data_IF_511925846575
#
_entry.id   IF_511925846575
#
_cell.length_a   1.000
_cell.length_b   1.000
_cell.length_c   1.000
_cell.angle_alpha   90.00
_cell.angle_beta   90.00
_cell.angle_gamma   90.00
#
_symmetry.space_group_name_H-M   'P 1'
#
loop_
_entity.id
_entity.type
_entity.pdbx_description
1 polymer ?
#
# COMPACT_ATOMS: atom_id res chain seq x y z
N UNK A 1 -12.63 -10.44 8.26
CA UNK A 1 -12.49 -9.09 8.46
C UNK A 1 -13.24 -8.29 8.25
N UNK A 2 -12.77 -6.85 9.10
CA UNK A 2 -13.93 -5.68 9.35
C UNK A 2 -13.24 -4.42 8.77
N UNK A 3 -13.34 -3.63 7.89
CA UNK A 3 -12.82 -2.05 7.38
C UNK A 3 -13.67 -1.15 7.13
N UNK A 4 -12.94 -0.26 7.21
CA UNK A 4 -13.72 0.70 7.24
C UNK A 4 -13.39 1.82 5.49
N UNK A 5 -12.67 0.64 4.63
CA UNK A 5 -12.18 1.20 3.26
C UNK A 5 -12.28 -0.07 2.82
N UNK A 6 -13.69 0.56 1.80
CA UNK A 6 -13.67 -0.31 0.56
C UNK A 6 -12.55 -0.65 -0.46
N UNK A 7 -11.90 -0.11 -0.62
CA UNK A 7 -10.24 -0.51 -1.28
C UNK A 7 -9.93 -1.61 -0.50
N UNK A 8 -10.14 -1.76 0.76
CA UNK A 8 -9.72 -3.48 1.34
C UNK A 8 -10.23 -4.36 1.07
N UNK A 9 -10.95 -4.56 1.53
CA UNK A 9 -12.41 -5.28 1.34
C UNK A 9 -12.43 -5.95 -0.52
N UNK A 10 -12.44 -4.96 -1.32
CA UNK A 10 -12.39 -5.57 -3.29
C UNK A 10 -10.72 -6.06 -3.39
N UNK A 11 -10.40 -5.52 -2.58
CA UNK A 11 -8.26 -6.03 -2.60
C UNK A 11 -7.78 -7.04 -2.26
N UNK A 12 -8.87 -7.86 -0.91
CA UNK A 12 -9.42 -8.81 -0.49
C UNK A 12 -9.88 -10.06 -1.14
N UNK A 13 -10.87 -9.41 -1.77
CA UNK A 13 -11.69 -10.36 -2.84
C UNK A 13 -11.37 -10.63 -4.25
N UNK A 14 -9.75 -10.22 -4.48
CA UNK A 14 -9.15 -10.74 -5.30
C UNK A 14 -7.41 -11.31 -5.01
N UNK A 15 -7.47 -11.19 -4.13
CA UNK A 15 -6.37 -11.83 -2.91
C UNK A 15 -6.78 -13.50 -2.62
N UNK A 16 -8.53 -13.78 -2.29
CA UNK A 16 -9.14 -14.99 -2.24
C UNK A 16 -8.68 -15.95 -3.62
N UNK A 17 -8.87 -15.19 -4.60
CA UNK A 17 -8.42 -16.10 -5.79
C UNK A 17 -7.08 -16.68 -5.96
N UNK A 18 -5.99 -16.39 -4.84
CA UNK A 18 -4.50 -16.68 -5.12
C UNK A 18 -4.60 -17.30 -3.49
N UNK A 19 -5.75 -17.68 -2.97
CA UNK A 19 -5.38 -18.46 -1.74
C UNK A 19 -5.66 -20.19 -1.82
N UNK A 20 -5.23 -20.74 -1.55
CA UNK A 20 -5.18 -22.26 -1.46
C UNK A 20 -6.68 -22.75 -1.33
N UNK A 21 -6.86 -23.64 -1.89
CA UNK A 21 -8.85 -24.42 -2.11
C UNK A 21 -9.11 -24.48 -0.86
N UNK A 22 -8.47 -24.83 -0.16
CA UNK A 22 -8.62 -26.01 1.41
C UNK A 22 -8.57 -24.67 2.49
N UNK A 23 -8.44 -22.96 1.93
CA UNK A 23 -8.02 -22.41 2.79
C UNK A 23 -9.37 -21.71 3.52
N UNK A 24 -9.35 -21.35 5.19
CA UNK A 24 -10.36 -21.16 5.35
C UNK A 24 -11.40 -19.79 5.44
N UNK A 25 -12.51 -20.15 5.40
CA UNK A 25 -13.32 -19.06 4.90
C UNK A 25 -13.50 -17.94 4.94
N UNK A 26 -13.57 -16.71 4.18
CA UNK A 26 -13.27 -15.41 4.64
C UNK A 26 -14.34 -14.60 4.45
N UNK A 27 -14.96 -14.12 5.48
CA UNK A 27 -16.12 -13.19 6.20
C UNK A 27 -15.55 -11.79 5.71
N UNK A 28 -16.02 -10.69 5.04
CA UNK A 28 -15.83 -9.31 4.51
C UNK A 28 -16.80 -8.62 5.23
N UNK A 29 -16.62 -7.66 5.88
CA UNK A 29 -18.20 -6.76 5.94
C UNK A 29 -17.49 -5.40 6.03
N UNK A 30 -18.15 -3.88 5.54
CA UNK A 30 -17.56 -3.00 6.27
C UNK A 30 -18.31 -1.77 7.15
N UNK A 31 -17.44 -1.41 8.08
CA UNK A 31 -18.15 -1.24 8.96
C UNK A 31 -17.94 -0.03 8.92
N UNK A 32 -17.17 0.89 8.13
CA UNK A 32 -16.96 1.93 8.47
C UNK A 32 -18.04 3.48 8.34
N UNK A 33 -19.45 2.82 7.95
CA UNK A 33 -20.70 3.15 7.43
C UNK A 33 -22.04 3.14 8.53
N UNK A 34 -21.37 2.10 9.45
CA UNK A 34 -22.55 1.77 10.59
C UNK A 34 -22.33 2.38 12.03
N UNK A 35 -23.13 3.27 12.25
CA UNK A 35 -23.06 3.97 13.37
C UNK A 35 -24.15 3.60 14.38
N UNK A 36 -25.25 3.06 14.10
CA UNK A 36 -26.07 2.56 15.18
C UNK A 36 -25.47 1.36 15.50
N UNK A 37 -25.11 0.82 17.32
CA UNK A 37 -25.16 0.00 18.48
C UNK A 37 -25.19 -1.11 17.89
N UNK A 38 -26.87 -1.51 17.52
CA UNK A 38 -27.75 -2.17 17.12
C UNK A 38 -27.13 -2.95 15.79
N UNK A 39 -27.10 -2.31 14.65
CA UNK A 39 -26.75 -2.48 13.63
C UNK A 39 -24.92 -3.25 13.52
N UNK A 40 -24.18 -3.02 14.44
CA UNK A 40 -22.67 -3.41 14.68
C UNK A 40 -22.76 -4.82 15.31
N UNK A 41 -24.12 -4.79 16.53
CA UNK A 41 -24.50 -6.45 17.12
C UNK A 41 -24.56 -7.50 15.96
N UNK A 42 -25.80 -6.29 14.58
CA UNK A 42 -26.25 -7.68 13.94
C UNK A 42 -25.53 -8.04 13.09
N UNK A 43 -24.57 -7.03 12.71
CA UNK A 43 -22.93 -7.74 11.89
C UNK A 43 -22.35 -8.12 12.66
N UNK A 44 -21.79 -8.00 13.50
CA UNK A 44 -20.76 -9.25 14.93
C UNK A 44 -21.69 -10.48 15.54
N UNK A 45 -23.15 -10.41 15.76
CA UNK A 45 -23.59 -11.72 15.91
C UNK A 45 -24.12 -12.71 14.91
N UNK A 46 -23.75 -12.10 13.27
CA UNK A 46 -24.08 -12.94 12.19
C UNK A 46 -22.52 -13.34 12.06
N UNK A 47 -21.17 -12.92 12.37
CA UNK A 47 -19.88 -13.20 11.89
C UNK A 47 -18.97 -13.88 12.89
N UNK A 48 -19.05 -13.63 14.34
CA UNK A 48 -18.44 -13.79 15.11
C UNK A 48 -18.36 -15.44 15.84
N UNK A 49 -19.88 -16.09 15.87
CA UNK A 49 -19.96 -17.68 16.01
C UNK A 49 -18.72 -18.35 15.22
N UNK A 50 -18.76 -18.00 14.24
CA UNK A 50 -17.76 -18.70 12.99
C UNK A 50 -16.57 -18.11 12.93
N UNK A 51 -16.10 -17.33 13.38
CA UNK A 51 -14.78 -16.70 13.55
C UNK A 51 -13.87 -17.41 14.20
N UNK A 52 -12.62 -17.57 13.75
CA UNK A 52 -11.27 -17.83 14.80
C UNK A 52 -10.13 -17.35 14.82
N UNK A 53 -10.12 -15.88 13.93
CA UNK A 53 -9.17 -14.39 13.80
C UNK A 53 -10.45 -13.81 13.17
N UNK A 54 -10.37 -12.65 13.83
CA UNK A 54 -10.74 -11.15 13.59
C UNK A 54 -9.53 -10.43 12.99
N UNK A 55 -10.13 -9.59 12.03
CA UNK A 55 -9.16 -8.34 11.50
C UNK A 55 -9.67 -7.53 11.31
N UNK A 56 -9.41 -6.10 11.91
CA UNK A 56 -10.26 -4.86 12.03
C UNK A 56 -9.28 -4.02 11.42
N UNK A 57 -9.68 -3.32 10.30
CA UNK A 57 -8.83 -2.53 9.68
C UNK A 57 -9.50 -0.71 9.85
N UNK A 58 -9.35 -0.04 10.56
CA UNK A 58 -9.80 1.20 11.41
C UNK A 58 -8.85 2.14 10.90
N UNK A 59 -9.85 3.45 10.89
CA UNK A 59 -9.19 4.78 10.56
C UNK A 59 -8.49 5.55 12.10
N UNK A 60 -9.23 5.20 13.29
CA UNK A 60 -8.65 4.79 14.89
C UNK A 60 -9.44 4.09 15.92
N UNK A 61 -9.02 4.03 16.84
CA UNK A 61 -9.33 2.90 17.92
C UNK A 61 -11.22 3.78 18.44
N UNK A 62 -11.04 5.58 18.02
CA UNK A 62 -12.42 5.80 18.26
C UNK A 62 -14.15 6.01 17.57
N UNK A 63 -13.29 5.80 15.98
CA UNK A 63 -14.09 5.48 15.24
C UNK A 63 -14.74 4.20 15.02
N UNK A 64 -14.88 2.97 16.00
CA UNK A 64 -15.69 1.85 15.97
C UNK A 64 -15.23 1.16 17.56
N UNK A 65 -15.65 2.31 18.86
CA UNK A 65 -14.99 1.94 20.12
C UNK A 65 -16.49 0.60 20.69
N UNK A 66 -17.55 1.04 20.44
CA UNK A 66 -18.72 0.34 20.61
C UNK A 66 -18.36 -1.56 19.93
N UNK A 67 -18.07 -1.45 19.19
CA UNK A 67 -17.42 -2.74 18.09
C UNK A 67 -15.86 -3.04 18.89
N UNK A 68 -14.78 -2.32 19.21
CA UNK A 68 -13.98 -2.60 19.79
C UNK A 68 -13.93 -3.57 20.94
N UNK A 69 -15.15 -2.95 21.23
CA UNK A 69 -15.78 -3.56 22.95
C UNK A 69 -16.01 -5.11 22.74
N UNK A 70 -17.39 -5.07 22.13
CA UNK A 70 -17.40 -6.31 21.41
C UNK A 70 -16.78 -7.36 21.37
N UNK A 71 -16.08 -7.19 20.21
CA UNK A 71 -14.86 -8.04 19.83
C UNK A 71 -13.32 -8.01 20.93
N UNK A 72 -13.70 -7.33 21.97
CA UNK A 72 -12.60 -7.56 22.88
C UNK A 72 -13.42 -8.89 23.84
N UNK A 73 -14.60 -8.47 24.26
CA UNK A 73 -15.07 -9.90 24.96
C UNK A 73 -15.27 -10.84 24.10
N UNK A 74 -15.75 -11.12 22.84
CA UNK A 74 -15.83 -12.30 21.88
C UNK A 74 -14.38 -12.65 22.05
N UNK A 75 -13.15 -11.98 22.15
CA UNK A 75 -11.89 -12.48 21.95
C UNK A 75 -11.41 -13.02 23.49
N UNK A 76 -12.18 -12.52 24.72
CA UNK A 76 -11.75 -12.93 26.13
C UNK A 76 -12.75 -14.36 26.35
N UNK A 77 -13.82 -14.38 25.92
CA UNK A 77 -14.66 -15.31 26.00
C UNK A 77 -14.74 -16.83 25.06
N UNK A 78 -13.78 -16.53 24.17
CA UNK A 78 -13.66 -17.67 23.03
C UNK A 78 -12.21 -18.20 22.84
N UNK A 79 -11.46 -17.29 23.10
CA UNK A 79 -9.96 -17.68 22.80
C UNK A 79 -9.90 -17.07 21.42
N UNK A 80 -10.47 -16.41 20.74
CA UNK A 80 -10.28 -16.26 19.22
C UNK A 80 -9.43 -14.83 19.21
N UNK A 81 -8.91 -15.15 17.97
CA UNK A 81 -7.74 -13.92 17.92
C UNK A 81 -8.33 -12.55 17.41
N UNK A 82 -8.02 -11.18 17.80
CA UNK A 82 -8.28 -10.19 17.82
C UNK A 82 -7.17 -9.18 17.33
N UNK A 83 -7.11 -9.08 15.63
CA UNK A 83 -5.58 -8.28 15.17
C UNK A 83 -6.65 -6.24 14.44
N UNK A 84 -5.99 -5.43 15.34
CA UNK A 84 -6.69 -4.27 15.29
C UNK A 84 -5.30 -3.29 14.45
N UNK A 85 -5.59 -2.77 13.30
CA UNK A 85 -4.56 -2.19 12.66
C UNK A 85 -5.18 -0.66 12.33
N UNK A 86 -4.48 -0.06 11.90
CA UNK A 86 -4.66 1.21 11.54
C UNK A 86 -5.23 1.28 9.44
N UNK A 87 -5.83 2.13 8.82
CA UNK A 87 -6.61 1.95 7.90
C UNK A 87 -5.81 3.20 7.00
N UNK A 88 -4.85 3.68 7.94
CA UNK A 88 -3.93 5.29 7.74
C UNK A 88 -2.70 4.78 7.32
N UNK A 89 -1.47 5.71 6.97
CA UNK A 89 -0.13 4.88 6.90
C UNK A 89 0.75 5.02 8.41
N UNK A 90 0.08 6.01 9.31
CA UNK A 90 0.44 6.18 10.80
C UNK A 90 0.01 5.07 11.29
N UNK A 91 1.05 4.37 12.26
CA UNK A 91 0.73 3.39 13.34
C UNK A 91 -0.06 3.85 14.41
N UNK A 92 -0.87 3.51 14.84
CA UNK A 92 -2.21 3.81 15.90
C UNK A 92 -1.51 2.93 17.33
N UNK A 93 -0.90 3.10 18.28
CA UNK A 93 -0.91 2.25 19.15
C UNK A 93 -2.36 2.07 20.00
N UNK A 94 -2.95 2.98 20.22
CA UNK A 94 -3.98 2.79 21.21
C UNK A 94 -4.63 1.74 20.44
N UNK A 95 -4.71 2.16 19.25
CA UNK A 95 -5.66 0.67 17.79
C UNK A 95 -4.99 -0.33 18.46
N UNK A 96 -3.74 -0.48 17.97
CA UNK A 96 -3.28 -1.91 18.08
C UNK A 96 -2.95 -2.68 19.22
N UNK A 97 -3.07 -1.66 20.10
CA UNK A 97 -3.05 -2.55 21.76
C UNK A 97 -3.81 -3.39 22.37
N UNK A 98 -5.53 -3.37 21.22
CA UNK A 98 -6.18 -3.56 21.38
C UNK A 98 -6.31 -5.24 20.86
N UNK A 99 -5.08 -5.49 20.02
CA UNK A 99 -4.95 -6.92 19.66
C UNK A 99 -4.98 -7.35 20.69
N UNK A 100 -5.17 -9.28 20.50
CA UNK A 100 -4.83 -10.22 21.29
C UNK A 100 -3.50 -10.92 20.47
N UNK A 101 -3.12 -10.11 19.92
CA UNK A 101 -1.83 -11.17 18.64
C UNK A 101 -0.41 -10.05 19.28
N UNK A 102 0.32 -10.96 19.35
CA UNK A 102 1.98 -10.68 19.49
C UNK A 102 1.91 -9.22 18.40
N UNK A 103 2.62 -8.10 19.20
CA UNK A 103 3.44 -6.71 18.68
C UNK A 103 4.31 -6.92 17.35
N UNK A 104 4.82 -8.09 16.89
CA UNK A 104 5.64 -8.15 15.86
C UNK A 104 4.29 -8.50 14.49
N UNK A 105 3.44 -9.83 14.67
CA UNK A 105 3.05 -10.14 14.12
C UNK A 105 1.51 -9.03 13.38
N UNK A 106 1.36 -8.14 14.58
CA UNK A 106 0.86 -6.92 13.93
C UNK A 106 1.24 -5.80 13.06
N UNK A 107 2.58 -5.77 13.29
CA UNK A 107 3.29 -4.85 12.38
C UNK A 107 3.29 -5.47 11.26
N UNK A 108 3.82 -6.84 11.32
CA UNK A 108 4.17 -7.75 9.80
C UNK A 108 2.42 -7.80 9.44
N UNK A 109 1.37 -8.09 9.39
CA UNK A 109 0.61 -7.81 8.51
C UNK A 109 0.18 -6.11 8.37
N UNK A 110 0.25 -5.60 9.39
CA UNK A 110 0.04 -4.13 8.90
C UNK A 110 0.84 -3.94 7.76
N UNK A 111 1.92 -3.93 7.36
CA UNK A 111 2.92 -3.65 6.29
C UNK A 111 2.39 -4.56 5.17
N UNK A 112 1.73 -5.89 5.17
CA UNK A 112 1.14 -6.56 3.95
C UNK A 112 0.26 -5.51 3.50
N UNK A 113 -0.81 -5.30 3.99
CA UNK A 113 -2.07 -4.47 4.09
C UNK A 113 -1.18 -2.46 3.41
N UNK A 114 -0.06 -2.15 4.10
CA UNK A 114 0.51 -0.91 3.60
C UNK A 114 1.02 -1.13 1.94
N UNK A 115 1.76 -2.00 1.86
CA UNK A 115 2.22 -2.66 0.43
C UNK A 115 1.25 -2.56 0.03
N UNK A 116 -0.08 -2.95 0.08
CA UNK A 116 -0.60 -3.32 -0.80
C UNK A 116 -0.85 -4.70 -1.89
N UNK A 117 -2.01 -4.60 -2.61
CA UNK A 117 -2.29 -5.53 -3.92
C UNK A 117 -2.39 -6.80 -3.55
N UNK A 118 -3.09 -7.64 -4.33
CA UNK A 118 -3.43 -8.90 -3.60
C UNK A 118 -2.66 -10.07 -3.71
N UNK A 119 -1.33 -10.07 -3.68
CA UNK A 119 -0.29 -11.29 -3.88
C UNK A 119 0.21 -10.37 -2.16
N UNK A 120 0.12 -9.47 -1.93
CA UNK A 120 0.30 -8.86 -0.47
C UNK A 120 -0.29 -9.35 0.49
N UNK A 121 -1.80 -9.29 0.04
CA UNK A 121 -3.22 -9.39 1.10
C UNK A 121 -2.98 -11.31 1.14
N UNK A 122 -2.57 -12.13 0.28
CA UNK A 122 -3.20 -13.30 0.06
C UNK A 122 -2.22 -13.88 0.66
N UNK A 123 -0.56 -13.69 1.05
CA UNK A 123 0.61 -13.43 1.72
C UNK A 123 0.52 -13.27 3.49
N UNK A 124 -0.02 -11.75 3.70
CA UNK A 124 -0.90 -11.43 4.75
C UNK A 124 -1.54 -12.26 5.45
N UNK A 125 -2.65 -12.79 4.47
CA UNK A 125 -3.57 -13.89 5.24
C UNK A 125 -3.12 -15.34 5.09
N UNK A 126 -2.10 -15.61 4.50
CA UNK A 126 -1.62 -17.00 4.80
C UNK A 126 -0.42 -17.10 6.11
N UNK A 127 0.82 -15.61 6.35
CA UNK A 127 0.98 -15.42 7.71
C UNK A 127 0.17 -15.67 8.66
N UNK A 128 -1.14 -14.98 8.71
CA UNK A 128 -2.07 -15.19 9.93
C UNK A 128 -2.23 -16.57 10.31
N UNK A 129 -2.39 -17.11 9.42
CA UNK A 129 -3.17 -18.44 9.20
C UNK A 129 -1.82 -19.47 9.88
N UNK A 130 -0.85 -18.83 9.70
CA UNK A 130 0.25 -20.22 10.07
C UNK A 130 0.77 -19.63 11.36
N UNK A 131 0.54 -18.33 11.82
CA UNK A 131 1.16 -18.08 13.12
C UNK A 131 -0.03 -18.78 14.23
N UNK A 132 -0.91 -17.92 13.92
CA UNK A 132 -2.84 -17.93 14.53
C UNK A 132 -2.84 -19.63 14.51
N UNK A 133 -3.07 -20.39 13.35
CA UNK A 133 -3.71 -21.44 13.39
C UNK A 133 -2.77 -23.07 12.88
N UNK A 134 -1.94 -22.15 12.71
CA UNK A 134 -0.49 -23.68 13.03
C UNK A 134 -1.06 -24.37 11.24
N UNK A 135 -1.59 -23.94 10.07
CA UNK A 135 -1.82 -24.81 9.18
C UNK A 135 -0.38 -24.70 8.48
N UNK A 136 0.27 -24.26 8.33
CA UNK A 136 1.63 -23.83 7.05
C UNK A 136 1.49 -24.22 5.67
N UNK A 137 1.19 -23.12 5.34
CA UNK A 137 0.76 -22.81 4.24
C UNK A 137 2.05 -22.41 3.17
N UNK A 138 2.96 -21.23 4.07
CA UNK A 138 3.92 -20.86 3.63
C UNK A 138 3.81 -19.33 3.57
N UNK A 139 4.44 -18.23 3.20
CA UNK A 139 3.94 -17.04 3.18
C UNK A 139 5.26 -15.97 2.44
N UNK A 140 5.46 -15.31 1.83
CA UNK A 140 6.82 -14.53 0.81
C UNK A 140 6.56 -13.18 1.92
N UNK A 141 7.42 -12.66 2.31
CA UNK A 141 7.75 -11.17 3.00
C UNK A 141 6.80 -9.94 2.01
N UNK A 142 6.27 -8.41 2.64
CA UNK A 142 5.72 -7.43 2.28
C UNK A 142 6.37 -7.03 1.05
N UNK A 143 5.98 -7.19 -0.44
CA UNK A 143 6.55 -6.51 -1.33
C UNK A 143 5.98 -4.92 -2.05
N UNK A 144 6.88 -3.96 -1.59
CA UNK A 144 6.52 -2.61 -1.94
C UNK A 144 5.99 -2.86 -3.66
N UNK A 145 4.82 -2.16 -3.57
CA UNK A 145 4.37 -1.82 -5.24
C UNK A 145 4.51 -0.88 -6.16
N UNK A 146 5.40 -1.03 -7.36
CA UNK A 146 5.85 0.25 -7.96
C UNK A 146 4.25 1.69 -7.70
N UNK A 147 4.77 2.68 -7.55
CA UNK A 147 3.79 4.12 -7.50
C UNK A 147 3.06 4.06 -9.16
N UNK A 148 3.57 3.38 -10.34
CA UNK A 148 3.07 3.81 -11.06
C UNK A 148 3.22 2.24 -12.02
N UNK A 149 2.33 1.72 -13.00
CA UNK A 149 2.52 0.95 -13.60
C UNK A 149 1.83 1.71 -14.97
N UNK A 150 2.24 0.51 -15.87
CA UNK A 150 1.14 0.42 -17.53
C UNK A 150 -0.19 -0.24 -17.17
N UNK A 151 -1.21 -0.13 -17.16
CA UNK A 151 -2.36 -0.71 -17.40
C UNK A 151 -2.36 -0.92 -18.78
N UNK A 152 -2.12 -2.34 -19.13
CA UNK A 152 -2.58 -3.18 -20.33
C UNK A 152 -3.55 -3.85 -20.22
N UNK A 153 -4.89 -3.08 -21.10
CA UNK A 153 -6.26 -3.71 -20.95
C UNK A 153 -6.11 -5.18 -21.99
N UNK A 154 -5.91 -6.45 -21.35
CA UNK A 154 -6.06 -7.45 -21.99
C UNK A 154 -7.16 -7.14 -22.54
N UNK A 155 -7.00 -7.61 -24.26
CA UNK A 155 -8.35 -7.39 -24.97
C UNK A 155 -9.17 -8.51 -25.53
N UNK A 156 -10.13 -8.23 -24.27
CA UNK A 156 -11.47 -8.94 -24.16
C UNK A 156 -11.86 -9.34 -25.49
N UNK A 157 -11.45 -9.96 -26.24
CA UNK A 157 -12.44 -9.82 -27.63
C UNK A 157 -13.39 -10.42 -27.11
N UNK A 158 -14.59 -9.44 -27.52
CA UNK A 158 -15.67 -9.77 -27.32
C UNK A 158 -16.31 -10.37 -28.77
N UNK A 159 -16.61 -11.52 -28.91
CA UNK A 159 -17.02 -12.14 -30.43
C UNK A 159 -18.53 -11.41 -30.29
N UNK A 160 -18.66 -9.97 -31.07
CA UNK A 160 -19.36 -9.82 -31.74
C UNK A 160 -20.21 -10.28 -32.70
N UNK A 161 -21.55 -11.47 -32.58
CA UNK A 161 -21.80 -11.65 -33.13
C UNK A 161 -21.78 -11.61 -34.94
N UNK A 162 -21.76 -12.86 -35.69
CA UNK A 162 -21.43 -12.23 -37.37
C UNK A 162 -22.73 -11.66 -37.37
N UNK A 163 -22.29 -10.41 -37.84
CA UNK A 163 -23.37 -9.40 -38.23
C UNK A 163 -23.87 -7.80 -37.66
N UNK A 164 -22.38 -7.71 -36.89
CA UNK A 164 -22.72 -6.24 -36.29
C UNK A 164 -22.27 -5.20 -37.17
N UNK A 165 -22.28 -4.47 -37.80
CA UNK A 165 -22.04 -3.35 -38.32
C UNK A 165 -21.25 -1.87 -37.58
N UNK A 166 -21.40 -2.23 -36.32
CA UNK A 166 -20.98 -1.67 -35.09
C UNK A 166 -19.49 -1.28 -35.28
N UNK A 167 -18.92 -2.92 -35.60
CA UNK A 167 -17.87 -2.78 -35.15
C UNK A 167 -16.89 -3.01 -36.37
N UNK A 168 -16.62 -1.50 -36.91
CA UNK A 168 -15.33 -1.12 -37.95
C UNK A 168 -13.98 -1.45 -36.83
N UNK A 169 -12.78 -1.79 -37.48
CA UNK A 169 -12.01 -1.85 -36.44
C UNK A 169 -11.06 -0.47 -36.66
N UNK A 170 -11.08 0.04 -35.21
CA UNK A 170 -10.12 0.91 -35.37
C UNK A 170 -8.62 0.42 -35.59
N UNK A 171 -8.18 0.83 -37.05
CA UNK A 171 -7.27 0.64 -38.12
C UNK A 171 -6.07 1.06 -37.15
N UNK A 172 -5.13 1.03 -36.56
CA UNK A 172 -4.20 0.86 -35.92
C UNK A 172 -3.09 1.17 -37.07
N UNK A 173 -3.18 2.15 -37.26
CA UNK A 173 -2.70 2.88 -38.66
C UNK A 173 -2.30 4.30 -39.11
N UNK A 174 -1.50 4.59 -37.64
CA UNK A 174 -0.72 5.95 -37.81
C UNK A 174 -0.04 6.08 -36.82
N UNK A 175 1.58 6.53 -37.49
CA UNK A 175 3.15 6.57 -36.55
C UNK A 175 1.99 8.12 -36.15
N UNK A 176 2.42 7.55 -34.58
CA UNK A 176 2.37 9.01 -33.45
C UNK A 176 3.85 9.69 -33.66
N UNK A 177 3.70 10.41 -34.67
CA UNK A 177 4.72 11.81 -34.77
C UNK A 177 3.91 13.08 -34.57
N UNK A 178 3.60 13.20 -33.33
CA UNK A 178 3.78 14.83 -32.97
C UNK A 178 2.60 14.35 -31.49
N UNK A 179 3.45 14.15 -30.21
CA UNK A 179 3.04 14.69 -28.92
C UNK A 179 3.20 16.35 -28.41
N UNK A 180 3.63 17.07 -29.04
CA UNK A 180 4.50 18.32 -28.54
C UNK A 180 3.42 19.31 -28.95
N UNK A 181 2.63 19.08 -29.80
CA UNK A 181 0.95 20.13 -29.45
C UNK A 181 0.43 20.19 -28.28
N UNK A 182 0.12 19.98 -27.36
CA UNK A 182 -0.83 20.32 -26.59
C UNK A 182 -0.17 20.17 -25.01
N UNK A 183 0.94 21.72 -25.09
CA UNK A 183 1.24 22.21 -23.68
C UNK A 183 0.41 23.62 -24.37
N UNK A 184 0.00 24.14 -23.11
CA UNK A 184 0.02 25.68 -23.69
C UNK A 184 1.37 26.43 -23.23
N UNK A 185 1.52 27.14 -23.94
CA UNK A 185 2.86 27.83 -24.08
C UNK A 185 2.31 28.77 -22.62
N UNK A 186 3.82 29.21 -22.06
CA UNK A 186 3.75 29.88 -20.75
C UNK A 186 3.93 31.39 -21.82
N UNK A 187 3.01 31.95 -21.26
CA UNK A 187 2.85 33.82 -21.39
C UNK A 187 4.35 34.54 -21.04
N UNK A 188 4.95 35.34 -21.66
CA UNK A 188 6.16 35.61 -21.18
C UNK A 188 5.89 36.87 -20.22
N UNK A 189 6.86 36.70 -19.09
CA UNK A 189 7.76 37.15 -18.46
C UNK A 189 7.20 39.01 -18.78
N UNK A 190 6.64 39.34 -17.44
CA UNK A 190 7.04 41.07 -16.95
C UNK A 190 7.85 41.27 -16.16
N UNK A 191 9.13 41.64 -16.79
CA UNK A 191 10.26 42.01 -15.39
C UNK A 191 9.32 43.07 -14.65
N UNK A 192 9.79 43.03 -13.69
CA UNK A 192 10.39 44.42 -12.70
C UNK A 192 10.93 43.64 -11.63
N UNK A 193 12.13 44.34 -11.58
CA UNK A 193 13.00 44.01 -9.97
C UNK A 193 12.77 44.53 -9.18
N UNK A 194 13.25 44.60 -8.24
CA UNK A 194 14.35 45.12 -7.47
C UNK A 194 14.21 44.58 -5.80
N UNK A 195 15.79 44.45 -5.21
CA UNK A 195 15.97 44.28 -4.33
C UNK A 195 15.42 43.95 -2.86
N UNK A 196 16.45 43.61 -1.44
CA UNK A 196 16.48 43.23 -0.49
C UNK A 196 16.79 41.95 0.16
N UNK A 197 18.38 42.06 0.20
CA UNK A 197 19.29 40.98 1.21
C UNK A 197 18.66 41.42 2.72
N UNK A 198 18.37 40.33 3.55
CA UNK A 198 19.00 40.59 5.13
C UNK A 198 19.20 39.36 5.46
N UNK A 199 20.04 39.36 5.88
CA UNK A 199 20.81 38.93 7.11
C UNK A 199 20.07 38.59 8.44
N UNK A 200 19.58 37.73 9.02
CA UNK A 200 20.01 36.94 11.07
C UNK A 200 19.56 35.91 11.06
N UNK A 201 19.47 35.16 11.96
CA UNK A 201 20.42 34.95 12.86
C UNK A 201 20.67 33.61 14.01
N UNK A 202 21.73 33.42 14.18
CA UNK A 202 21.84 32.14 15.21
C UNK A 202 21.42 31.63 16.14
N UNK A 203 21.16 30.29 16.55
CA UNK A 203 21.03 29.69 17.95
C UNK A 203 20.28 29.05 18.52
N UNK A 204 20.48 27.71 19.40
CA UNK A 204 21.77 27.48 19.92
C UNK A 204 21.19 26.09 20.36
N UNK A 205 22.33 25.12 20.97
CA UNK A 205 22.92 23.94 20.93
C UNK A 205 21.94 23.16 22.72
N UNK A 206 22.15 21.96 22.57
CA UNK A 206 22.11 21.14 23.52
C UNK A 206 21.41 20.63 24.13
N UNK A 207 20.94 19.68 24.85
CA UNK A 207 21.42 18.82 25.52
C UNK A 207 20.63 17.03 25.02
N UNK A 208 21.99 16.42 25.54
CA UNK A 208 21.72 14.66 24.84
C UNK A 208 21.23 14.13 26.19
N UNK A 209 20.36 12.98 26.40
CA UNK A 209 21.02 11.76 27.38
C UNK A 209 20.23 10.90 26.83
N UNK A 210 21.06 9.42 26.43
CA UNK A 210 20.72 8.27 25.94
C UNK A 210 19.37 7.30 26.74
N UNK A 211 19.20 6.92 25.63
CA UNK A 211 18.58 5.23 26.06
C UNK A 211 18.03 4.53 24.61
N UNK A 212 19.08 3.59 24.62
CA UNK A 212 19.06 1.99 23.74
C UNK A 212 18.20 2.48 22.29
N UNK A 213 18.83 2.30 21.43
CA UNK A 213 18.34 2.19 20.23
C UNK A 213 18.27 0.52 19.64
N UNK A 214 17.02 0.37 19.60
CA UNK A 214 17.23 -1.28 18.32
C UNK A 214 16.99 -0.44 17.10
N UNK A 215 17.63 -1.21 15.86
CA UNK A 215 17.08 -0.51 14.86
C UNK A 215 16.08 -0.61 13.90
N UNK A 216 15.47 -0.20 13.81
CA UNK A 216 14.47 0.64 13.48
C UNK A 216 14.86 0.81 11.79
N UNK A 217 14.25 -0.13 10.52
CA UNK A 217 14.48 -0.04 9.72
C UNK A 217 14.22 1.18 9.15
N UNK A 218 15.11 2.32 8.25
CA UNK A 218 15.08 3.38 8.00
C UNK A 218 14.23 3.74 6.74
N UNK A 219 13.07 4.40 6.87
CA UNK A 219 12.66 5.00 5.63
C UNK A 219 13.28 5.50 4.60
N UNK A 220 12.49 4.55 3.30
CA UNK A 220 13.17 4.88 2.22
C UNK A 220 12.89 7.13 1.72
N UNK A 221 13.83 7.59 1.90
CA UNK A 221 13.87 8.98 1.47
C UNK A 221 14.06 8.82 0.16
N UNK A 222 12.88 9.53 -0.81
CA UNK A 222 13.07 9.81 -2.15
C UNK A 222 13.60 10.36 -2.17
N UNK A 223 15.01 9.65 -3.27
CA UNK A 223 16.03 10.38 -3.40
C UNK A 223 15.83 10.73 -5.48
N UNK A 224 15.36 12.48 -5.69
CA UNK A 224 15.23 12.63 -6.69
C UNK A 224 16.35 12.81 -7.81
N UNK A 225 15.62 11.83 -8.90
CA UNK A 225 16.79 11.18 -10.66
C UNK A 225 16.88 12.51 -10.55
N UNK A 226 18.08 13.25 -11.03
CA UNK A 226 18.40 14.27 -12.12
C UNK A 226 18.89 13.95 -13.47
N UNK A 227 18.04 14.25 -14.61
CA UNK A 227 18.34 13.60 -15.68
C UNK A 227 19.60 14.39 -16.68
N UNK A 228 20.27 13.56 -17.01
CA UNK A 228 20.92 13.76 -18.40
C UNK A 228 21.67 14.75 -19.14
N UNK A 229 22.83 14.56 -19.03
CA UNK A 229 23.56 15.36 -20.31
C UNK A 229 24.01 16.69 -20.92
N UNK A 230 25.08 16.83 -20.63
CA UNK A 230 26.25 17.29 -21.91
C UNK A 230 26.53 17.29 -23.07
N UNK A 231 27.03 16.76 -24.12
CA UNK A 231 27.53 16.39 -24.40
C UNK A 231 28.96 17.45 -25.50
N UNK A 232 30.45 16.66 -25.57
CA UNK A 232 31.36 17.27 -26.31
C UNK A 232 32.66 17.46 -24.92
N UNK A 233 33.78 17.16 -25.08
CA UNK A 233 34.88 17.69 -26.75
C UNK A 233 35.62 17.12 -26.57
N UNK A 234 36.25 16.09 -28.01
CA UNK A 234 37.27 15.53 -28.34
C UNK A 234 38.64 16.00 -27.91
N UNK A 235 39.12 14.74 -27.66
CA UNK A 235 41.01 15.34 -28.12
C UNK A 235 42.13 14.83 -27.64
N UNK A 236 42.23 13.23 -27.95
CA UNK A 236 43.65 13.10 -27.97
C UNK A 236 44.30 11.88 -29.27
N UNK A 237 44.98 12.11 -29.67
CA UNK A 237 45.60 11.25 -30.59
C UNK A 237 47.07 10.78 -30.15
N UNK A 238 47.42 9.58 -30.53
CA UNK A 238 48.61 8.84 -30.70
C UNK A 238 49.37 8.32 -29.63
N UNK A 239 49.53 6.86 -29.93
CA UNK A 239 50.63 5.79 -29.59
C UNK A 239 51.58 6.03 -30.04
N UNK A 240 52.76 5.92 -29.52
CA UNK A 240 54.16 5.39 -29.84
C UNK A 240 54.98 4.45 -28.91
N UNK A 241 54.86 3.08 -29.25
CA UNK A 241 55.56 2.26 -28.69
C UNK A 241 56.52 1.93 -29.29
N UNK A 242 58.01 2.04 -28.66
CA UNK A 242 59.22 2.02 -29.16
C UNK A 242 59.93 0.75 -28.30
N UNK A 243 59.97 -0.40 -28.99
CA UNK A 243 61.06 -0.88 -28.98
C UNK A 243 61.36 -2.24 -30.30
N UNK A 244 62.94 -2.14 -30.43
CA UNK A 244 63.77 -3.03 -31.16
C UNK A 244 64.51 -3.12 -30.45
N UNK A 245 65.36 -4.50 -30.38
CA UNK A 245 66.36 -5.04 -29.52
C UNK A 245 67.46 -4.78 -28.95
#
# INVERSE_FOLDING_TARGET
>A
MLSQADTDLLALEQARVQLPADFAPLQLAHVGRVIADAAIDAILDELLPRAAVVVCRLHSARSFAYGLERLRAWADATGGFLLCIPAVEALDPDLMARSTVGVPLAHLVNAYFQCGGAANLANGLSCLSDHLLLTGWGYEPPVELPDHGSYMAEATEAPCGTGCTCCHPIAVGHPRDSWDSVLPRPSAERQHGLRGCDHYGDGAARDASASRVYPIAQGCAGRRIAHGAAVACGSRPRRCDHQHA
#
